data_IF_148103921091
#
_entry.id   IF_148103921091
#
_cell.length_a   1.000
_cell.length_b   1.000
_cell.length_c   1.000
_cell.angle_alpha   90.00
_cell.angle_beta   90.00
_cell.angle_gamma   90.00
#
_symmetry.space_group_name_H-M   'P 1'
#
loop_
_entity.id
_entity.type
_entity.pdbx_description
1 polymer ?
#
# COMPACT_ATOMS: atom_id res chain seq x y z
N UNK A 1 12.51 -4.94 21.32
CA UNK A 1 12.46 -4.26 19.94
C UNK A 1 10.97 -4.20 19.41
N UNK A 2 11.05 -3.07 19.08
CA UNK A 2 9.67 -1.88 18.60
C UNK A 2 9.69 -1.81 17.15
N UNK A 3 8.71 -1.88 16.35
CA UNK A 3 8.91 -1.24 14.76
C UNK A 3 7.97 -0.43 14.88
N UNK A 4 8.52 0.66 13.50
CA UNK A 4 7.53 2.00 13.17
C UNK A 4 7.84 2.04 11.70
N UNK A 5 6.33 2.69 11.59
CA UNK A 5 6.05 3.29 9.78
C UNK A 5 7.01 4.07 9.42
N UNK A 6 7.87 4.04 8.17
CA UNK A 6 8.62 5.04 7.47
C UNK A 6 8.09 5.16 6.09
N UNK A 7 7.89 6.58 6.08
CA UNK A 7 7.32 6.95 4.85
C UNK A 7 8.92 6.69 3.09
N UNK A 8 9.10 6.00 2.56
CA UNK A 8 10.29 5.93 1.90
C UNK A 8 10.39 7.40 0.84
N UNK A 9 9.26 8.01 0.70
CA UNK A 9 9.18 9.15 -0.63
C UNK A 9 7.53 9.54 -0.52
N UNK A 10 7.51 11.05 -0.37
CA UNK A 10 6.68 11.72 0.02
C UNK A 10 5.97 12.24 -1.35
N UNK A 11 6.59 11.76 -2.63
CA UNK A 11 6.16 12.60 -4.21
C UNK A 11 4.43 11.86 -4.05
N UNK A 12 4.10 10.92 -3.55
CA UNK A 12 2.42 9.82 -3.20
C UNK A 12 1.64 10.84 -2.67
N UNK A 13 0.55 11.58 -2.91
CA UNK A 13 -0.27 12.04 -2.37
C UNK A 13 -1.08 11.36 -1.34
N UNK A 14 -1.68 9.59 -1.68
CA UNK A 14 -2.37 9.05 -1.41
C UNK A 14 -1.14 8.55 -0.22
N UNK A 15 -0.17 7.75 0.07
CA UNK A 15 0.92 7.78 0.80
C UNK A 15 1.26 8.45 1.85
N UNK A 16 1.10 9.67 1.53
CA UNK A 16 1.75 10.55 2.24
C UNK A 16 0.32 10.95 3.26
N UNK A 17 -0.96 11.15 2.66
CA UNK A 17 -1.98 11.04 3.28
C UNK A 17 -2.42 10.10 4.20
N UNK A 18 -2.01 8.60 3.80
CA UNK A 18 -2.44 7.54 5.03
C UNK A 18 -1.03 7.75 5.87
N UNK A 19 -0.05 8.06 5.58
CA UNK A 19 1.26 7.53 6.62
C UNK A 19 1.24 8.91 7.52
N UNK A 20 0.64 10.65 7.06
CA UNK A 20 0.42 11.35 8.42
C UNK A 20 -0.80 10.78 9.30
N UNK A 21 -1.31 10.23 9.35
CA UNK A 21 -2.81 9.31 9.89
C UNK A 21 -2.43 7.97 10.85
N UNK A 22 -1.26 7.48 10.23
CA UNK A 22 -0.56 6.32 11.42
C UNK A 22 0.69 6.33 11.59
N UNK A 23 1.10 7.40 11.51
CA UNK A 23 2.73 7.70 11.76
C UNK A 23 3.41 7.24 13.08
N UNK A 24 2.71 7.18 13.80
CA UNK A 24 2.53 7.66 15.44
C UNK A 24 2.78 5.87 15.81
N UNK A 25 2.03 5.28 15.45
CA UNK A 25 2.06 3.46 15.51
C UNK A 25 2.83 2.65 15.49
N UNK A 26 3.34 2.20 16.55
CA UNK A 26 4.47 1.74 16.97
C UNK A 26 4.07 -0.07 17.36
N UNK A 27 4.67 -0.98 17.17
CA UNK A 27 4.58 -2.35 17.36
C UNK A 27 5.75 -3.09 18.08
N UNK A 28 5.43 -4.04 19.17
CA UNK A 28 6.28 -5.02 19.15
C UNK A 28 6.51 -6.49 18.10
N UNK A 29 5.18 -6.58 17.40
CA UNK A 29 4.78 -7.70 16.48
C UNK A 29 4.90 -6.79 15.02
N UNK A 30 6.29 -6.98 14.20
CA UNK A 30 6.20 -6.49 12.62
C UNK A 30 4.65 -7.11 12.05
N UNK A 31 4.42 -8.36 11.76
CA UNK A 31 3.15 -8.85 11.10
C UNK A 31 2.63 -8.22 11.34
N UNK A 32 2.10 -7.79 12.47
CA UNK A 32 1.00 -6.95 12.68
C UNK A 32 0.90 -5.60 12.19
N UNK A 33 2.17 -4.99 12.51
CA UNK A 33 2.07 -3.61 12.20
C UNK A 33 2.07 -3.50 10.25
N UNK A 34 3.13 -4.68 9.66
CA UNK A 34 2.56 -4.57 8.30
C UNK A 34 0.67 -4.85 7.92
N UNK A 35 0.49 -5.95 8.26
CA UNK A 35 -0.93 -6.46 8.08
C UNK A 35 -1.94 -5.33 8.47
N UNK A 36 -1.48 -4.42 9.45
CA UNK A 36 -2.60 -3.58 9.80
C UNK A 36 -2.16 -2.16 9.09
N UNK A 37 -1.08 -2.09 8.25
CA UNK A 37 -0.64 -1.12 7.36
C UNK A 37 -1.20 -1.33 6.16
N UNK A 38 -0.94 -2.55 5.40
CA UNK A 38 -1.99 -2.74 4.35
C UNK A 38 -3.00 -2.79 4.45
N UNK A 39 -4.18 -3.06 5.22
CA UNK A 39 -5.38 -2.55 5.32
C UNK A 39 -6.04 -1.31 5.67
N UNK A 40 -5.03 -0.62 5.85
CA UNK A 40 -5.45 0.89 6.20
C UNK A 40 -5.05 1.05 4.75
N UNK A 41 -4.33 0.99 3.85
CA UNK A 41 -3.73 1.23 2.85
C UNK A 41 -5.04 1.04 1.62
N UNK A 42 -5.27 -0.24 1.82
CA UNK A 42 -6.48 -0.74 0.55
C UNK A 42 -7.76 -0.31 1.20
N UNK A 43 -7.84 0.22 2.33
CA UNK A 43 -9.42 0.67 3.07
C UNK A 43 -9.34 2.03 2.63
N UNK A 44 -7.92 2.73 2.11
CA UNK A 44 -8.50 4.20 2.54
C UNK A 44 -8.61 4.23 0.56
N UNK A 45 -7.88 3.57 -0.44
CA UNK A 45 -7.88 3.93 -1.86
C UNK A 45 -9.13 3.20 -2.34
N UNK A 46 -10.35 2.48 -1.24
CA UNK A 46 -11.40 1.93 -1.86
C UNK A 46 -12.26 3.56 -0.96
N UNK A 47 -11.97 4.10 -0.49
CA UNK A 47 -13.02 5.44 -0.55
C UNK A 47 -13.64 5.84 -1.62
N UNK A 48 -14.98 6.68 -1.35
CA UNK A 48 -15.54 7.07 -2.70
C UNK A 48 -15.02 8.30 -3.22
N UNK A 49 -14.12 8.72 -2.51
CA UNK A 49 -12.90 9.87 -2.88
C UNK A 49 -11.82 10.02 -4.37
N UNK A 50 -11.85 8.55 -4.18
CA UNK A 50 -10.69 8.65 -5.10
C UNK A 50 -11.57 7.77 -6.43
N UNK A 51 -12.33 8.67 -7.81
CA UNK A 51 -12.23 8.21 -8.52
C UNK A 51 -11.55 7.13 -9.38
N UNK A 52 -12.09 6.31 -10.13
CA UNK A 52 -11.22 5.42 -11.09
C UNK A 52 -10.35 5.92 -11.89
N UNK A 53 -10.54 6.92 -12.68
CA UNK A 53 -9.53 7.68 -13.15
C UNK A 53 -8.44 8.11 -12.91
N UNK A 54 -8.49 8.42 -11.44
CA UNK A 54 -7.27 8.94 -10.20
C UNK A 54 -6.66 8.10 -10.15
N UNK A 55 -7.59 6.65 -9.96
CA UNK A 55 -6.10 5.49 -9.45
C UNK A 55 -5.61 4.78 -10.86
N UNK A 56 -6.40 4.35 -11.65
CA UNK A 56 -5.73 4.24 -13.15
C UNK A 56 -4.29 5.51 -13.50
N UNK A 57 -4.20 6.88 -12.94
CA UNK A 57 -3.46 7.83 -13.37
C UNK A 57 -2.10 7.40 -12.18
N UNK A 58 -2.31 6.59 -10.81
CA UNK A 58 -1.54 6.57 -9.95
C UNK A 58 -0.33 5.41 -10.63
N UNK A 59 -1.19 4.39 -11.59
CA UNK A 59 -0.92 3.13 -11.86
C UNK A 59 -0.40 3.67 -13.20
N UNK A 60 -0.38 4.30 -14.10
CA UNK A 60 0.29 5.68 -15.55
C UNK A 60 1.43 5.86 -14.82
N UNK A 61 1.11 6.70 -14.06
CA UNK A 61 2.66 7.23 -13.43
C UNK A 61 3.68 6.61 -12.58
N UNK A 62 3.43 5.10 -12.27
CA UNK A 62 4.11 4.19 -11.80
C UNK A 62 4.96 3.89 -13.41
N UNK A 63 4.13 3.71 -14.32
CA UNK A 63 4.54 2.92 -15.61
C UNK A 63 3.66 1.89 -15.89
N UNK A 64 2.64 1.88 -16.84
CA UNK A 64 2.00 0.63 -16.93
C UNK A 64 2.88 -0.21 -17.38
N UNK A 65 3.87 -0.34 -18.01
CA UNK A 65 4.74 -1.66 -18.58
C UNK A 65 5.59 -2.07 -17.27
N UNK A 66 6.02 -1.56 -16.08
CA UNK A 66 6.00 -1.97 -15.02
C UNK A 66 5.45 -2.97 -13.91
N UNK A 67 3.71 -1.97 -14.06
CA UNK A 67 2.80 -2.44 -13.45
C UNK A 67 2.46 -4.09 -13.93
N UNK A 68 2.78 -3.75 -14.96
CA UNK A 68 2.21 -5.11 -16.00
C UNK A 68 3.52 -6.50 -15.52
N UNK A 69 4.44 -5.89 -15.86
CA UNK A 69 5.61 -6.78 -15.42
C UNK A 69 5.58 -7.78 -14.15
N UNK A 70 5.64 -6.28 -13.39
CA UNK A 70 5.48 -6.76 -11.38
C UNK A 70 4.20 -7.35 -10.94
N UNK A 71 3.27 -6.79 -11.58
CA UNK A 71 1.83 -7.97 -10.80
C UNK A 71 1.12 -8.33 -11.53
N UNK A 72 0.89 -8.07 -12.66
CA UNK A 72 0.38 -9.17 -13.69
C UNK A 72 1.26 -10.42 -14.21
N UNK A 73 2.12 -10.12 -14.69
CA UNK A 73 2.81 -11.73 -15.48
C UNK A 73 3.38 -12.50 -14.28
N UNK A 74 3.52 -11.88 -12.56
CA UNK A 74 3.95 -12.90 -11.62
C UNK A 74 2.42 -13.61 -11.24
N UNK A 75 2.56 -14.27 -11.56
CA UNK A 75 1.21 -15.50 -11.38
C UNK A 75 0.83 -15.03 -9.65
N UNK A 76 1.65 -15.35 -8.99
CA UNK A 76 1.64 -14.90 -7.31
C UNK A 76 1.09 -13.42 -6.62
N UNK A 77 1.81 -12.43 -7.60
CA UNK A 77 1.19 -11.13 -7.24
C UNK A 77 -0.49 -11.00 -8.06
N UNK A 78 -0.83 -11.26 -9.37
CA UNK A 78 -2.04 -11.48 -9.63
C UNK A 78 -2.87 -12.75 -8.77
N UNK A 79 -2.68 -13.77 -8.33
CA UNK A 79 -3.41 -14.39 -7.15
C UNK A 79 -3.94 -13.22 -6.44
N UNK A 80 -3.41 -12.58 -5.70
CA UNK A 80 -3.08 -11.88 -4.38
C UNK A 80 -4.19 -10.93 -4.56
N UNK A 81 -3.83 -9.99 -6.24
CA UNK A 81 -4.59 -8.90 -6.33
C UNK A 81 -6.09 -9.32 -6.54
N UNK A 82 -6.66 -10.57 -7.50
CA UNK A 82 -7.39 -10.97 -7.89
C UNK A 82 -8.72 -11.64 -6.27
N UNK A 83 -8.09 -12.24 -5.21
CA UNK A 83 -8.12 -12.62 -4.38
C UNK A 83 -8.94 -10.78 -3.12
N UNK A 84 -7.65 -10.18 -3.11
CA UNK A 84 -8.07 -8.84 -2.74
C UNK A 84 -9.72 -8.02 -2.93
N UNK A 85 -9.48 -8.06 -4.79
CA UNK A 85 -10.78 -7.30 -5.59
C UNK A 85 -12.06 -8.44 -5.24
N UNK A 86 -12.40 -9.55 -4.73
CA UNK A 86 -13.46 -10.30 -4.74
C UNK A 86 -13.59 -11.19 -5.76
N UNK A 87 -12.67 -11.49 -6.42
CA UNK A 87 -12.41 -11.92 -8.07
C UNK A 87 -13.51 -11.12 -9.01
N UNK A 88 -13.22 -9.89 -8.88
CA UNK A 88 -13.67 -9.03 -10.04
C UNK A 88 -12.86 -8.49 -10.73
N UNK A 89 -12.90 -8.82 -11.91
CA UNK A 89 -11.57 -8.29 -12.67
C UNK A 89 -11.49 -6.56 -13.12
N UNK A 90 -12.41 -6.15 -13.15
CA UNK A 90 -13.20 -4.89 -13.51
C UNK A 90 -12.26 -4.37 -12.18
N UNK A 91 -11.88 -4.36 -11.05
CA UNK A 91 -11.50 -3.91 -9.66
C UNK A 91 -10.08 -4.34 -10.02
N UNK A 92 -9.13 -4.63 -10.69
CA UNK A 92 -7.73 -4.96 -10.91
C UNK A 92 -6.99 -3.35 -10.68
N UNK A 93 -7.75 -2.63 -11.35
CA UNK A 93 -6.73 -1.48 -10.46
C UNK A 93 -6.80 -1.25 -9.43
N UNK A 94 -8.17 -1.27 -8.69
CA UNK A 94 -7.54 -1.45 -7.24
C UNK A 94 -6.22 -2.03 -6.41
N UNK A 95 -6.28 -3.22 -6.78
CA UNK A 95 -5.31 -4.12 -6.01
C UNK A 95 -4.03 -3.37 -6.57
N UNK A 96 -4.34 -3.11 -7.90
CA UNK A 96 -2.29 -2.30 -8.50
C UNK A 96 -2.26 -1.12 -8.17
N UNK A 97 -3.17 0.00 -7.66
CA UNK A 97 -3.09 0.97 -6.65
C UNK A 97 -2.39 0.69 -5.39
N UNK A 98 -3.35 -0.82 -4.44
CA UNK A 98 -2.71 -0.66 -3.48
C UNK A 98 -1.47 -0.93 -3.55
N UNK A 99 -0.56 -2.38 -4.10
CA UNK A 99 0.61 -2.37 -3.94
C UNK A 99 1.37 -1.37 -4.65
N UNK A 100 1.39 -0.61 -5.50
CA UNK A 100 2.02 1.05 -5.70
C UNK A 100 1.74 1.90 -4.64
N UNK A 101 0.58 2.08 -4.04
CA UNK A 101 1.17 2.84 -2.64
C UNK A 101 1.85 1.86 -1.62
N UNK A 102 1.55 0.71 -1.58
CA UNK A 102 2.36 -0.28 -0.01
C UNK A 102 4.12 -0.15 -0.80
N UNK A 103 4.42 0.40 -1.79
CA UNK A 103 5.71 0.12 -1.71
C UNK A 103 6.56 1.49 -1.20
N UNK A 104 5.35 2.60 -0.69
CA UNK A 104 5.84 3.62 0.05
C UNK A 104 6.59 3.83 1.31
N UNK A 105 5.49 2.77 1.97
CA UNK A 105 5.85 2.16 3.29
C UNK A 105 6.85 1.20 4.00
N UNK A 106 7.77 1.07 4.55
CA UNK A 106 8.46 0.71 5.56
C UNK A 106 8.55 0.59 6.73
N UNK A 107 9.29 -0.84 7.23
CA UNK A 107 9.19 -0.85 8.33
C UNK A 107 10.36 -0.86 9.34
N UNK A 108 10.60 0.15 9.96
CA UNK A 108 12.12 -0.29 11.00
C UNK A 108 11.44 -0.55 12.40
N UNK A 109 13.17 -1.33 12.68
CA UNK A 109 13.01 -1.56 13.99
C UNK A 109 13.86 -0.57 14.77
N UNK A 110 13.59 -0.34 16.23
CA UNK A 110 14.00 0.34 16.72
C UNK A 110 14.17 -0.08 18.43
N UNK A 111 14.87 -0.03 19.58
CA UNK A 111 14.98 -0.01 20.76
C UNK A 111 14.38 1.08 21.47
N UNK A 112 13.36 0.74 21.79
CA UNK A 112 12.57 1.68 23.09
C UNK A 112 13.52 1.79 24.64
N UNK A 113 14.03 3.17 24.55
CA UNK A 113 14.77 4.00 25.35
C UNK A 113 13.89 4.57 26.32
N UNK A 114 13.11 4.03 27.29
CA UNK A 114 12.15 4.79 28.33
C UNK A 114 13.21 6.17 28.60
N UNK A 115 13.06 7.85 28.62
CA UNK A 115 13.95 8.47 28.63
C UNK A 115 13.23 8.58 30.63
#
# INVERSE_FOLDING_TARGET
MYYKIILNNKANNIAHTIYEKIKDIRSENREWLVNSTNGFIFNHIELPLYDKEYLEKIIYDYGIQKAIEKFILNKKCYETIIELVDNDESKIYLGLAYYIVSEYFEFMSFEYVAA
#
